data_IF_103362692030
#
_entry.id   IF_103362692030
#
_cell.length_a   1.000
_cell.length_b   1.000
_cell.length_c   1.000
_cell.angle_alpha   90.00
_cell.angle_beta   90.00
_cell.angle_gamma   90.00
#
_symmetry.space_group_name_H-M   'P 1'
#
loop_
_entity.id
_entity.type
_entity.pdbx_description
1 polymer ?
#
# COMPACT_ATOMS: atom_id res chain seq x y z
N UNK A 1 -2.76 3.95 -24.15
CA UNK A 1 -1.80 4.61 -23.78
C UNK A 1 -1.82 6.20 -23.81
N UNK A 2 -1.58 6.36 -22.64
CA UNK A 2 -1.70 8.45 -22.57
C UNK A 2 -0.82 8.68 -22.56
N UNK A 3 -0.56 9.65 -23.02
CA UNK A 3 0.68 11.01 -22.94
C UNK A 3 0.24 11.86 -22.02
N UNK A 4 1.07 11.99 -20.87
CA UNK A 4 1.04 13.31 -19.90
C UNK A 4 1.89 14.24 -19.83
N UNK A 5 1.88 15.47 -20.62
CA UNK A 5 2.61 16.54 -20.40
C UNK A 5 2.99 17.33 -19.23
N UNK A 6 4.16 18.22 -19.37
CA UNK A 6 4.59 18.66 -17.85
C UNK A 6 3.62 19.48 -17.65
N UNK A 7 2.35 20.43 -18.57
CA UNK A 7 1.94 21.18 -18.34
C UNK A 7 0.73 20.68 -17.30
N UNK A 8 0.25 19.36 -18.01
CA UNK A 8 -1.33 18.58 -17.34
C UNK A 8 -1.40 18.72 -15.92
N UNK A 9 -2.26 19.03 -15.45
CA UNK A 9 -2.90 18.54 -14.35
C UNK A 9 -2.26 17.17 -13.55
N UNK A 10 -2.57 16.21 -14.49
CA UNK A 10 -2.18 14.79 -13.80
C UNK A 10 -0.91 14.48 -14.09
N UNK A 11 -0.28 15.23 -14.47
CA UNK A 11 1.81 15.14 -14.36
C UNK A 11 1.83 15.52 -12.95
N UNK A 12 3.07 14.10 -12.46
CA UNK A 12 3.23 14.26 -11.11
C UNK A 12 3.65 15.38 -10.69
N UNK A 13 3.17 16.15 -9.72
CA UNK A 13 3.93 16.81 -8.92
C UNK A 13 5.33 17.31 -8.53
N UNK A 14 5.65 16.02 -7.69
CA UNK A 14 6.79 16.05 -7.10
C UNK A 14 8.15 15.68 -8.03
N UNK A 15 7.48 14.60 -9.73
CA UNK A 15 8.35 14.53 -10.71
C UNK A 15 8.86 16.24 -11.28
N UNK A 16 7.93 17.28 -11.15
CA UNK A 16 7.53 18.64 -11.83
C UNK A 16 9.61 19.24 -10.95
N UNK A 17 9.27 18.58 -9.71
CA UNK A 17 10.28 19.30 -8.68
C UNK A 17 11.65 19.06 -9.07
N UNK A 18 12.06 18.42 -10.15
CA UNK A 18 13.64 18.00 -10.34
C UNK A 18 14.02 18.71 -11.20
N UNK A 19 15.36 18.96 -11.28
CA UNK A 19 16.16 19.63 -11.82
C UNK A 19 15.80 20.09 -13.61
N UNK A 20 15.63 18.52 -14.02
CA UNK A 20 15.53 17.98 -15.25
C UNK A 20 14.30 17.44 -15.61
N UNK A 21 12.97 18.02 -15.16
CA UNK A 21 11.86 17.22 -15.38
C UNK A 21 11.29 16.63 -17.00
N UNK A 22 11.05 15.31 -17.21
CA UNK A 22 10.56 15.20 -18.57
C UNK A 22 9.27 16.08 -18.83
N UNK A 23 9.05 16.66 -20.18
CA UNK A 23 8.18 17.31 -20.30
C UNK A 23 7.28 16.61 -21.17
N UNK A 24 7.22 14.89 -21.04
CA UNK A 24 6.42 14.45 -21.19
C UNK A 24 6.05 12.96 -20.75
N UNK A 25 5.51 12.52 -20.54
CA UNK A 25 5.49 11.04 -20.02
C UNK A 25 4.48 10.09 -20.97
N UNK A 26 4.72 9.00 -21.75
CA UNK A 26 4.11 8.20 -21.96
C UNK A 26 3.76 7.27 -20.92
N UNK A 27 2.74 6.64 -20.75
CA UNK A 27 1.64 5.87 -19.96
C UNK A 27 1.07 4.94 -20.32
N UNK A 28 1.70 3.27 -19.92
CA UNK A 28 0.32 2.67 -19.49
C UNK A 28 -0.19 2.04 -18.77
N UNK A 29 -1.72 2.09 -18.07
CA UNK A 29 -2.32 2.23 -17.11
C UNK A 29 -2.54 3.17 -16.21
N UNK A 30 -2.56 3.52 -15.08
CA UNK A 30 -2.90 4.99 -14.54
C UNK A 30 -2.00 5.16 -13.33
N UNK A 31 -1.26 6.61 -13.46
CA UNK A 31 -0.44 6.82 -12.73
C UNK A 31 -1.20 7.08 -11.13
N UNK A 32 -0.95 6.49 -10.00
CA UNK A 32 -1.55 6.93 -9.10
C UNK A 32 -0.96 8.12 -8.19
N UNK A 33 -2.08 8.58 -7.60
CA UNK A 33 -1.91 9.85 -6.74
C UNK A 33 -0.96 9.90 -5.30
N UNK A 34 -0.94 8.52 -5.07
CA UNK A 34 -0.71 8.51 -3.66
C UNK A 34 0.81 8.79 -3.49
N UNK A 35 1.08 8.95 -2.02
CA UNK A 35 2.59 8.50 -2.30
C UNK A 35 3.56 7.40 -2.63
N UNK A 36 4.55 8.02 -3.27
CA UNK A 36 5.27 7.22 -4.15
C UNK A 36 7.09 6.47 -3.23
N UNK A 37 7.35 5.23 -2.66
CA UNK A 37 8.96 4.56 -2.65
C UNK A 37 8.96 3.91 -3.24
N UNK A 38 10.69 4.76 -3.87
CA UNK A 38 11.31 3.75 -4.85
C UNK A 38 12.06 2.35 -4.26
N UNK A 39 12.05 1.64 -4.78
CA UNK A 39 12.98 0.33 -4.05
C UNK A 39 13.78 -0.28 -5.78
N UNK A 40 14.86 -0.26 -5.19
CA UNK A 40 16.58 -0.82 -6.62
C UNK A 40 17.44 -0.97 -5.40
N UNK A 41 18.25 -1.81 -6.92
CA UNK A 41 19.13 -2.41 -6.34
C UNK A 41 19.69 -3.76 -7.68
N UNK A 42 20.22 -4.58 -7.20
CA UNK A 42 21.32 -5.17 -7.98
C UNK A 42 20.74 -6.02 -8.96
N UNK A 43 21.05 -5.83 -10.50
CA UNK A 43 20.39 -6.56 -11.42
C UNK A 43 20.60 -7.98 -10.47
N UNK A 44 21.58 -8.65 -10.44
CA UNK A 44 22.29 -9.79 -9.91
C UNK A 44 22.01 -10.09 -8.60
N UNK A 45 20.86 -9.73 -7.76
CA UNK A 45 20.65 -9.61 -6.66
C UNK A 45 20.75 -11.50 -6.07
N UNK A 46 20.90 -11.42 -4.65
CA UNK A 46 20.94 -12.55 -3.67
C UNK A 46 19.57 -13.03 -3.79
N UNK A 47 19.27 -14.37 -3.38
CA UNK A 47 18.25 -14.83 -2.81
C UNK A 47 17.68 -13.86 -1.40
N UNK A 48 18.48 -13.54 -0.57
CA UNK A 48 18.11 -12.61 0.54
C UNK A 48 17.68 -11.10 -0.27
N UNK A 49 18.30 -10.23 -0.92
CA UNK A 49 18.26 -9.60 -1.13
C UNK A 49 16.60 -9.31 -2.15
N UNK A 50 16.19 -10.55 -3.01
CA UNK A 50 15.14 -10.49 -3.99
C UNK A 50 13.80 -10.75 -2.46
N UNK A 51 14.18 -11.63 -1.84
CA UNK A 51 13.27 -11.75 -0.49
C UNK A 51 13.00 -10.43 0.20
N UNK A 52 14.07 -9.39 1.03
CA UNK A 52 13.78 -8.59 1.85
C UNK A 52 13.15 -7.29 0.55
N UNK A 53 13.31 -7.20 -0.71
CA UNK A 53 12.95 -6.31 -1.72
C UNK A 53 11.55 -6.34 -2.08
N UNK A 54 11.13 -7.98 -2.08
CA UNK A 54 9.35 -8.27 -2.54
C UNK A 54 8.80 -7.75 -0.34
N UNK A 55 9.55 -8.43 0.21
CA UNK A 55 8.79 -8.19 1.48
C UNK A 55 8.46 -6.46 1.82
N UNK A 56 9.29 -5.77 1.76
CA UNK A 56 9.54 -4.58 1.78
C UNK A 56 8.02 -3.86 1.02
N UNK A 57 8.54 -4.13 -0.17
CA UNK A 57 7.12 -3.52 -1.22
C UNK A 57 6.35 -4.48 -0.65
N UNK A 58 5.61 -5.01 -0.13
CA UNK A 58 4.33 -5.75 0.29
C UNK A 58 4.04 -4.75 1.00
N UNK A 59 5.01 -4.92 1.90
CA UNK A 59 4.74 -4.16 3.47
C UNK A 59 4.11 -2.37 3.03
N UNK A 60 4.96 -1.91 2.07
CA UNK A 60 4.41 -0.67 1.51
C UNK A 60 3.48 -0.25 1.18
N UNK A 61 3.41 -1.30 0.20
CA UNK A 61 1.87 -1.67 -0.62
C UNK A 61 0.63 -1.35 0.42
N UNK A 62 0.57 -2.45 1.46
CA UNK A 62 -0.52 -2.30 2.14
C UNK A 62 -0.18 -1.24 3.21
N UNK A 63 0.98 -0.53 3.04
CA UNK A 63 1.39 0.77 3.95
C UNK A 63 -0.07 1.92 3.55
N UNK A 64 -0.55 1.67 1.90
CA UNK A 64 -1.06 2.27 1.37
C UNK A 64 -0.01 3.03 0.10
N UNK A 65 1.21 3.20 0.22
CA UNK A 65 2.49 3.23 -0.67
C UNK A 65 2.84 2.84 -1.28
N UNK A 66 2.56 3.61 -2.73
CA UNK A 66 3.43 2.85 -4.13
C UNK A 66 4.32 2.88 -4.20
N UNK A 67 4.79 1.76 -4.56
CA UNK A 67 6.49 1.45 -5.03
C UNK A 67 6.88 1.08 -6.80
N UNK A 68 7.67 2.27 -6.69
CA UNK A 68 8.11 2.97 -7.92
C UNK A 68 9.50 1.92 -8.14
N UNK A 69 9.77 1.31 -9.53
CA UNK A 69 10.99 0.90 -9.84
C UNK A 69 11.08 0.45 -11.49
N UNK A 70 12.51 0.52 -11.69
CA UNK A 70 12.95 0.37 -12.81
C UNK A 70 12.46 -1.27 -13.81
N UNK A 71 11.79 -1.86 -13.60
CA UNK A 71 11.47 -3.11 -13.98
C UNK A 71 12.75 -3.93 -14.08
N UNK A 72 14.32 -3.65 -13.91
CA UNK A 72 15.67 -4.41 -14.27
C UNK A 72 14.94 -6.17 -13.67
N UNK A 73 16.01 -6.69 -13.89
CA UNK A 73 15.98 -7.83 -13.02
C UNK A 73 16.44 -7.57 -11.66
N UNK A 74 15.98 -8.64 -10.73
CA UNK A 74 16.85 -8.83 -9.56
C UNK A 74 15.86 -7.71 -8.78
N UNK A 75 16.25 -7.15 -8.20
CA UNK A 75 15.53 -5.96 -6.55
C UNK A 75 14.31 -5.45 -7.52
N UNK A 76 14.32 -5.01 -8.84
CA UNK A 76 13.35 -4.01 -9.17
C UNK A 76 12.20 -4.91 -9.25
N UNK A 77 12.72 -6.04 -9.93
CA UNK A 77 11.21 -7.29 -9.84
C UNK A 77 10.44 -7.63 -8.93
N UNK A 78 11.70 -7.91 -8.02
CA UNK A 78 11.14 -8.71 -6.69
C UNK A 78 10.08 -7.43 -6.04
N UNK A 79 10.57 -6.34 -6.30
CA UNK A 79 9.83 -4.80 -5.11
C UNK A 79 8.34 -5.02 -6.49
N UNK A 80 8.57 -4.90 -7.16
CA UNK A 80 7.58 -4.99 -8.07
C UNK A 80 6.63 -6.32 -7.66
N UNK A 81 6.74 -7.63 -7.84
CA UNK A 81 6.31 -8.38 -7.27
C UNK A 81 5.54 -8.75 -6.09
N UNK A 82 6.52 -7.82 -5.16
CA UNK A 82 5.69 -7.71 -4.19
C UNK A 82 5.03 -6.34 -3.38
N UNK A 83 4.75 -5.52 -4.32
CA UNK A 83 3.83 -4.35 -4.38
C UNK A 83 2.36 -5.10 -4.66
N UNK A 84 2.26 -5.62 -5.68
CA UNK A 84 1.15 -6.47 -6.86
C UNK A 84 0.63 -7.81 -5.46
N UNK A 85 1.90 -7.89 -4.87
CA UNK A 85 0.76 -8.73 -3.66
C UNK A 85 -0.04 -8.08 -2.40
N UNK A 86 0.23 -6.86 -2.35
CA UNK A 86 -0.16 -6.21 -1.42
C UNK A 86 -1.45 -5.41 -2.10
N UNK A 87 -1.69 -3.75 -1.32
CA UNK A 87 -3.13 -3.47 -2.15
C UNK A 87 -3.31 -2.55 -2.36
N UNK A 88 -1.54 -1.83 -2.86
CA UNK A 88 -1.53 -0.15 -3.48
C UNK A 88 -0.97 -0.72 -4.74
N UNK A 89 -0.99 0.13 -6.01
CA UNK A 89 -0.77 -0.22 -7.28
C UNK A 89 1.04 0.04 -7.42
N UNK A 90 1.73 -0.50 -8.29
CA UNK A 90 3.25 -0.40 -8.43
C UNK A 90 3.45 0.69 -9.91
N UNK A 91 4.19 1.26 -9.77
CA UNK A 91 4.65 2.08 -10.75
C UNK A 91 6.17 1.76 -11.39
N UNK A 92 6.33 1.26 -12.75
CA UNK A 92 7.15 1.15 -13.30
C UNK A 92 7.81 2.11 -14.26
N UNK A 93 8.97 2.60 -14.21
CA UNK A 93 10.17 3.66 -14.80
C UNK A 93 10.65 2.91 -16.10
N UNK A 94 10.30 3.00 -17.33
CA UNK A 94 11.47 2.27 -18.13
C UNK A 94 12.36 3.16 -19.17
N UNK A 95 13.34 2.77 -19.48
CA UNK A 95 14.20 3.11 -20.56
C UNK A 95 14.22 3.08 -21.73
N UNK A 96 13.40 2.62 -22.41
CA UNK A 96 12.72 2.12 -23.86
C UNK A 96 11.24 2.78 -23.81
N UNK A 97 10.75 2.26 -25.31
CA UNK A 97 9.87 2.90 -25.61
C UNK A 97 8.95 1.95 -25.07
N UNK A 98 7.52 2.32 -24.87
CA UNK A 98 6.04 0.88 -24.41
C UNK A 98 5.96 0.00 -25.05
N UNK A 99 6.35 0.15 -26.40
CA UNK A 99 6.79 -0.93 -27.23
C UNK A 99 7.56 -1.89 -27.15
N UNK A 100 8.59 -1.70 -26.50
CA UNK A 100 9.38 -2.69 -26.22
C UNK A 100 10.25 -2.94 -24.84
N UNK A 101 9.12 -3.62 -23.67
CA UNK A 101 9.60 -3.96 -22.75
C UNK A 101 10.96 -4.42 -22.53
N UNK A 102 11.48 -4.25 -21.86
CA UNK A 102 13.01 -4.75 -21.54
C UNK A 102 12.99 -4.81 -20.02
N UNK A 103 13.58 -5.94 -19.55
CA UNK A 103 14.18 -7.24 -20.05
C UNK A 103 13.10 -7.54 -20.74
N UNK A 104 13.11 -8.82 -22.21
CA UNK A 104 11.71 -9.23 -22.54
C UNK A 104 10.93 -9.86 -21.46
N UNK A 105 11.70 -11.04 -20.89
CA UNK A 105 11.23 -12.16 -19.89
C UNK A 105 10.04 -11.15 -18.57
N UNK A 106 10.31 -9.73 -18.37
CA UNK A 106 9.25 -9.28 -17.76
C UNK A 106 7.84 -8.62 -18.52
N UNK A 107 7.48 -9.19 -19.54
CA UNK A 107 6.66 -8.74 -20.26
C UNK A 107 5.36 -8.91 -19.58
N UNK A 108 5.46 -10.07 -18.40
CA UNK A 108 4.15 -10.70 -18.38
C UNK A 108 3.91 -9.87 -16.67
N UNK A 109 5.16 -9.09 -15.99
CA UNK A 109 5.10 -8.36 -14.93
C UNK A 109 4.65 -7.18 -14.83
N UNK A 110 5.38 -6.66 -16.48
CA UNK A 110 4.80 -5.19 -17.11
C UNK A 110 3.64 -4.75 -17.30
N UNK A 111 2.56 -5.87 -18.03
CA UNK A 111 1.29 -6.17 -18.05
C UNK A 111 0.50 -6.09 -16.55
N UNK A 112 0.55 -6.73 -15.31
CA UNK A 112 0.15 -6.90 -14.08
C UNK A 112 0.44 -5.17 -13.55
N UNK A 113 1.57 -5.01 -14.07
CA UNK A 113 2.05 -3.52 -13.16
C UNK A 113 0.59 -2.82 -14.10
N UNK A 114 0.44 -2.74 -15.22
CA UNK A 114 -0.21 -1.54 -15.88
C UNK A 114 -1.75 -1.91 -16.21
N UNK A 115 -2.49 -3.46 -15.17
CA UNK A 115 -3.31 -3.29 -14.68
C UNK A 115 -4.04 -2.43 -13.54
N UNK A 116 -3.19 -2.64 -12.74
CA UNK A 116 -3.54 -1.60 -12.01
C UNK A 116 -2.25 -0.25 -11.20
N UNK A 117 -1.92 -0.39 -11.64
CA UNK A 117 -1.04 0.98 -11.48
C UNK A 117 -0.28 1.62 -13.24
N UNK A 118 0.90 1.45 -13.28
CA UNK A 118 1.34 2.19 -14.42
C UNK A 118 2.64 1.40 -14.64
N UNK A 119 2.75 1.44 -16.06
CA UNK A 119 4.33 1.49 -16.76
C UNK A 119 3.96 2.66 -17.65
N UNK A 120 5.82 3.39 -17.17
CA UNK A 120 5.91 4.82 -18.21
C UNK A 120 7.15 4.96 -18.65
N UNK A 121 7.35 5.93 -19.56
CA UNK A 121 8.81 6.21 -19.71
C UNK A 121 8.42 7.37 -20.53
N UNK A 122 10.04 8.27 -20.68
CA UNK A 122 10.27 9.31 -21.75
C UNK A 122 10.50 9.61 -22.61
N UNK A 123 10.74 7.37 -23.25
CA UNK A 123 11.21 7.89 -24.74
C UNK A 123 10.23 7.26 -25.63
N UNK A 124 10.28 7.56 -26.88
CA UNK A 124 9.22 7.45 -27.73
C UNK A 124 9.53 5.87 -28.45
N UNK A 125 8.56 5.47 -28.56
CA UNK A 125 7.97 3.82 -29.62
C UNK A 125 9.46 3.70 -30.59
N UNK A 126 9.88 2.78 -30.23
CA UNK A 126 10.99 2.51 -30.96
C UNK A 126 12.47 2.43 -30.45
N UNK A 127 12.67 3.16 -29.41
CA UNK A 127 13.58 3.33 -28.58
C UNK A 127 14.37 1.80 -27.99
N UNK A 128 15.43 1.78 -28.47
CA UNK A 128 16.45 0.81 -27.97
C UNK A 128 16.80 1.01 -26.78
N UNK A 129 17.20 -0.46 -25.71
CA UNK A 129 17.42 -0.29 -24.69
C UNK A 129 19.55 -0.32 -24.14
N UNK A 130 19.65 0.41 -25.02
CA UNK A 130 21.12 1.59 -25.04
C UNK A 130 21.31 1.73 -23.13
N UNK A 131 23.13 1.06 -22.94
CA UNK A 131 23.09 1.26 -21.72
C UNK A 131 23.13 2.66 -21.30
N UNK A 132 23.70 3.77 -22.10
CA UNK A 132 23.41 5.09 -21.50
C UNK A 132 21.90 5.58 -21.53
N UNK A 133 20.85 5.11 -21.76
CA UNK A 133 19.84 5.73 -21.23
C UNK A 133 18.87 5.05 -19.88
N UNK A 134 19.81 4.19 -19.11
CA UNK A 134 19.69 3.70 -18.05
C UNK A 134 19.24 4.47 -17.00
N UNK A 135 20.77 5.02 -16.37
CA UNK A 135 20.97 6.34 -15.80
C UNK A 135 19.75 7.38 -16.08
N UNK A 136 19.80 7.42 -17.45
CA UNK A 136 18.63 8.69 -17.43
C UNK A 136 17.73 8.58 -17.02
N UNK A 137 16.91 7.36 -17.31
CA UNK A 137 15.59 7.15 -16.76
C UNK A 137 15.42 7.27 -14.94
N UNK A 138 17.05 6.99 -14.52
CA UNK A 138 16.68 6.69 -13.10
C UNK A 138 16.44 8.07 -11.99
N UNK A 139 16.26 9.07 -13.27
CA UNK A 139 16.11 10.29 -12.55
C UNK A 139 14.64 10.63 -12.04
N UNK A 140 14.06 9.92 -12.93
CA UNK A 140 12.49 9.25 -12.89
C UNK A 140 11.88 8.93 -11.59
N UNK A 141 12.63 7.68 -11.24
CA UNK A 141 12.51 7.12 -10.44
C UNK A 141 12.31 7.64 -8.82
N UNK A 142 13.72 8.51 -9.00
CA UNK A 142 13.77 9.01 -7.64
C UNK A 142 13.21 10.56 -7.46
N UNK A 143 12.85 10.43 -8.64
CA UNK A 143 11.93 12.15 -9.36
C UNK A 143 10.59 12.04 -8.72
N UNK A 144 10.13 10.83 -9.09
CA UNK A 144 8.48 10.46 -8.32
C UNK A 144 8.34 10.56 -7.16
N UNK A 145 9.53 10.38 -6.34
CA UNK A 145 9.57 9.28 -4.73
C UNK A 145 9.81 10.33 -3.52
N UNK A 146 9.19 10.05 -3.23
CA UNK A 146 9.33 10.60 -1.53
C UNK A 146 10.91 10.63 -1.10
N UNK A 147 11.45 9.20 -1.16
CA UNK A 147 12.61 8.56 -0.78
C UNK A 147 12.91 7.44 -1.46
N UNK A 148 14.24 6.82 -1.78
CA UNK A 148 14.49 5.26 -2.48
C UNK A 148 15.51 4.78 -1.55
N UNK A 149 14.72 3.20 -1.23
CA UNK A 149 15.38 2.55 -0.53
C UNK A 149 16.50 1.44 -1.56
N UNK A 150 17.71 1.28 -1.51
CA UNK A 150 18.38 0.41 -1.87
C UNK A 150 18.85 -0.99 -0.68
N UNK A 151 18.40 -1.71 -1.76
CA UNK A 151 18.08 -3.52 -1.03
C UNK A 151 19.70 -4.21 -1.12
N UNK A 152 19.98 -4.15 -2.15
CA UNK A 152 21.52 -4.62 -2.50
C UNK A 152 22.22 -3.82 -3.53
N UNK A 153 23.47 -3.05 -3.21
CA UNK A 153 24.31 -2.45 -4.19
C UNK A 153 25.73 -2.76 -4.10
N UNK A 154 26.51 -2.95 -5.31
CA UNK A 154 27.60 -3.27 -5.25
C UNK A 154 27.99 -1.82 -5.46
N UNK A 155 30.06 -2.13 -5.52
CA UNK A 155 30.47 -0.21 -5.41
C UNK A 155 30.07 0.31 -6.40
N UNK A 156 29.70 -0.48 -7.95
CA UNK A 156 29.90 0.01 -9.23
C UNK A 156 28.54 -0.20 -9.73
N UNK A 157 27.36 -0.07 -8.84
CA UNK A 157 25.77 -0.89 -9.03
C UNK A 157 25.42 0.81 -9.66
N UNK A 158 24.82 0.63 -10.82
CA UNK A 158 23.26 1.40 -11.28
C UNK A 158 22.62 2.08 -10.42
N UNK A 159 22.35 1.30 -8.99
CA UNK A 159 21.68 1.24 -7.96
C UNK A 159 21.61 2.97 -6.88
N UNK A 160 23.31 2.90 -6.95
CA UNK A 160 23.93 4.00 -6.45
C UNK A 160 23.93 5.13 -7.51
N UNK A 161 23.49 5.12 -8.65
CA UNK A 161 23.52 6.56 -9.18
C UNK A 161 21.85 6.86 -8.58
N UNK A 162 20.91 6.05 -9.15
CA UNK A 162 19.67 6.58 -8.53
C UNK A 162 19.30 7.19 -7.12
N UNK A 163 20.32 6.38 -5.99
CA UNK A 163 20.51 6.96 -4.79
C UNK A 163 21.18 8.68 -4.93
N UNK A 164 22.06 8.21 -5.63
CA UNK A 164 22.87 9.83 -5.42
C UNK A 164 21.71 10.84 -6.16
N UNK A 165 21.17 10.79 -7.25
CA UNK A 165 20.23 11.46 -7.85
C UNK A 165 18.91 11.89 -6.62
N UNK A 166 18.71 11.04 -5.91
CA UNK A 166 17.16 10.89 -4.73
C UNK A 166 18.31 12.34 -3.70
N UNK A 167 19.38 11.99 -3.50
CA UNK A 167 20.25 13.08 -2.50
C UNK A 167 20.00 14.57 -3.40
N UNK A 168 20.35 14.61 -4.32
CA UNK A 168 20.24 15.58 -5.34
C UNK A 168 19.34 16.64 -5.29
N UNK A 169 18.17 15.38 -5.14
CA UNK A 169 16.19 16.06 -6.02
C UNK A 169 15.83 16.11 -4.46
N UNK A 170 16.51 16.56 -3.01
CA UNK A 170 16.30 16.19 -1.54
C UNK A 170 15.16 15.27 -1.46
N UNK A 171 15.58 14.09 -1.75
CA UNK A 171 14.82 12.62 -1.23
C UNK A 171 15.36 12.05 -0.26
N UNK A 172 14.62 11.67 0.69
CA UNK A 172 15.75 10.64 1.28
C UNK A 172 15.95 9.39 1.07
N UNK A 173 17.11 9.28 1.22
CA UNK A 173 18.01 7.94 1.06
C UNK A 173 17.91 6.72 2.38
N UNK A 174 17.49 5.63 1.57
CA UNK A 174 17.28 4.21 2.52
C UNK A 174 18.47 3.18 2.50
N UNK A 175 18.70 2.37 3.16
CA UNK A 175 19.55 1.09 2.78
C UNK A 175 19.45 0.32 3.38
N UNK A 176 19.08 -1.34 2.91
CA UNK A 176 18.92 -2.62 3.69
C UNK A 176 20.48 -2.78 3.80
N UNK A 177 21.03 -3.46 5.05
CA UNK A 177 22.42 -3.72 5.64
C UNK A 177 22.12 -5.12 5.18
N UNK A 178 23.74 -5.24 4.95
CA UNK A 178 23.81 -6.60 4.58
C UNK A 178 25.03 -7.33 5.18
N UNK A 179 25.65 -8.19 4.87
CA UNK A 179 26.73 -9.15 6.04
C UNK A 179 28.04 -8.22 4.97
N UNK A 180 28.66 -7.39 6.13
CA UNK A 180 30.09 -7.60 5.67
C UNK A 180 31.21 -8.13 4.29
N UNK A 181 30.98 -9.62 4.48
CA UNK A 181 31.29 -10.74 3.49
C UNK A 181 30.63 -10.44 2.14
N UNK A 182 29.42 -10.18 2.02
CA UNK A 182 28.78 -9.91 0.67
C UNK A 182 29.26 -8.56 -0.09
N UNK A 183 29.34 -9.06 -1.35
CA UNK A 183 30.71 -8.04 -1.82
C UNK A 183 29.04 -6.90 -2.60
N UNK A 184 27.57 -7.30 -2.52
CA UNK A 184 26.81 -6.52 -2.84
C UNK A 184 26.39 -5.51 -2.04
N UNK A 185 26.51 -5.77 -0.76
CA UNK A 185 26.51 -4.72 0.47
C UNK A 185 27.37 -3.85 0.45
N UNK A 186 28.72 -3.89 -0.31
CA UNK A 186 29.66 -2.41 0.09
C UNK A 186 29.14 -1.53 -0.14
N UNK A 187 28.32 -1.31 -1.29
CA UNK A 187 27.87 -0.08 -1.82
C UNK A 187 27.28 0.61 -0.63
N UNK A 188 25.89 0.28 -0.54
CA UNK A 188 24.79 0.11 0.08
C UNK A 188 25.51 0.32 2.13
N UNK A 189 26.51 0.00 2.19
CA UNK A 189 27.41 0.18 3.77
C UNK A 189 27.91 1.99 3.70
N UNK A 190 28.31 1.68 2.24
CA UNK A 190 28.88 3.16 2.07
C UNK A 190 28.05 4.27 1.85
N UNK A 191 26.74 4.12 1.53
CA UNK A 191 25.33 5.15 1.26
C UNK A 191 24.90 5.39 3.08
N UNK A 192 25.25 4.17 4.06
CA UNK A 192 24.77 4.28 5.39
C UNK A 192 25.74 5.23 6.08
N UNK A 193 27.04 5.27 5.37
CA UNK A 193 28.14 5.92 6.13
C UNK A 193 27.89 7.10 5.71
N UNK A 194 27.62 7.08 4.42
CA UNK A 194 27.20 9.03 3.92
C UNK A 194 25.84 9.55 4.50
N UNK A 195 25.21 8.90 5.56
CA UNK A 195 23.98 9.57 5.98
C UNK A 195 22.73 9.14 5.68
N UNK A 196 23.05 7.97 4.57
CA UNK A 196 21.29 6.67 4.32
C UNK A 196 21.26 6.44 5.64
N UNK A 197 19.79 6.31 5.75
CA UNK A 197 18.96 5.41 7.07
C UNK A 197 19.42 4.22 6.62
N UNK A 198 19.19 3.66 7.57
CA UNK A 198 19.55 1.82 7.58
C UNK A 198 17.81 1.53 7.67
N UNK A 199 17.25 0.66 6.84
CA UNK A 199 16.04 0.19 7.03
C UNK A 199 16.26 -1.50 7.35
N UNK A 200 15.81 -2.20 8.34
CA UNK A 200 15.50 -2.87 8.84
C UNK A 200 13.85 -4.00 8.37
N UNK A 201 12.78 -2.88 8.49
CA UNK A 201 11.55 -3.40 8.02
C UNK A 201 10.65 -1.73 7.55
N UNK A 202 9.64 -2.26 7.27
CA UNK A 202 9.12 -1.01 6.06
C UNK A 202 8.46 0.54 7.25
N UNK A 203 8.66 0.20 8.67
CA UNK A 203 8.44 1.16 9.83
C UNK A 203 9.67 2.61 9.86
N UNK A 204 10.60 1.55 9.71
CA UNK A 204 12.00 2.44 9.42
C UNK A 204 11.88 3.68 8.41
N UNK A 205 11.17 3.15 7.49
CA UNK A 205 10.82 4.10 5.99
C UNK A 205 9.79 5.23 6.32
N UNK A 206 8.26 4.49 6.79
CA UNK A 206 7.39 4.91 6.99
C UNK A 206 7.38 6.19 8.03
N UNK A 207 8.29 6.34 8.89
CA UNK A 207 8.73 7.05 10.21
C UNK A 207 9.46 8.43 9.48
N UNK A 208 9.35 8.78 8.66
CA UNK A 208 10.44 9.58 8.46
C UNK A 208 9.51 10.46 7.03
N UNK A 209 7.93 10.06 7.43
CA UNK A 209 7.22 10.75 6.76
C UNK A 209 5.77 11.03 7.82
N UNK A 210 5.83 12.17 8.33
CA UNK A 210 4.25 11.71 9.43
C UNK A 210 3.24 11.33 9.07
N UNK A 211 3.17 11.88 7.66
CA UNK A 211 1.80 11.69 6.66
C UNK A 211 1.60 10.41 6.84
N UNK A 212 2.41 9.58 6.57
CA UNK A 212 2.80 8.56 6.12
C UNK A 212 2.44 7.17 7.56
N UNK A 213 3.16 8.15 8.52
CA UNK A 213 2.84 7.24 9.93
C UNK A 213 1.73 7.44 10.53
N UNK A 214 0.84 8.52 10.20
CA UNK A 214 -0.49 9.10 10.52
C UNK A 214 -1.42 8.10 9.99
N UNK A 215 -1.11 8.29 8.65
CA UNK A 215 -1.87 7.29 7.66
C UNK A 215 -2.11 6.15 8.10
N UNK A 216 -0.95 5.19 8.65
CA UNK A 216 -0.89 4.25 8.96
C UNK A 216 -1.83 3.56 10.10
N UNK A 217 -1.38 4.64 10.82
CA UNK A 217 -1.84 4.42 12.41
C UNK A 217 -3.34 4.29 12.52
N UNK A 218 -3.72 5.12 11.75
CA UNK A 218 -5.38 5.60 11.33
C UNK A 218 -6.02 4.16 11.00
N UNK A 219 -5.23 3.73 9.94
CA UNK A 219 -5.68 2.14 8.81
C UNK A 219 -5.77 0.99 10.26
N UNK A 220 -4.70 1.24 11.11
CA UNK A 220 -4.29 0.58 11.89
C UNK A 220 -5.59 0.25 13.35
N UNK A 221 -5.86 1.74 13.27
CA UNK A 221 -6.77 1.97 14.50
C UNK A 221 -8.29 1.66 14.02
N UNK A 222 -8.51 1.46 13.00
CA UNK A 222 -9.74 0.88 11.72
C UNK A 222 -10.19 -0.09 11.87
N UNK A 223 -8.87 -0.89 11.74
CA UNK A 223 -9.29 -2.33 11.45
C UNK A 223 -9.27 -2.89 13.11
N UNK A 224 -8.89 -2.36 14.38
CA UNK A 224 -8.48 -3.70 15.26
C UNK A 224 -9.73 -2.58 15.82
N UNK A 225 -10.01 -1.76 15.78
CA UNK A 225 -11.93 -1.30 16.12
C UNK A 225 -13.19 -1.75 15.16
N UNK A 226 -12.79 -2.39 14.33
CA UNK A 226 -13.55 -3.61 13.85
C UNK A 226 -13.85 -4.35 14.02
N UNK A 227 -12.47 -4.84 14.09
CA UNK A 227 -12.24 -6.63 14.85
C UNK A 227 -12.46 -6.58 16.17
N UNK A 228 -12.88 -5.40 17.05
CA UNK A 228 -13.43 -5.50 18.24
C UNK A 228 -14.93 -5.47 18.45
N UNK A 229 -15.18 -4.89 17.58
CA UNK A 229 -16.84 -4.52 17.53
C UNK A 229 -17.20 -5.97 16.94
N UNK A 230 -16.52 -6.87 15.58
CA UNK A 230 -17.31 -7.82 15.33
C UNK A 230 -17.43 -9.21 16.67
N UNK A 231 -15.94 -9.44 17.03
CA UNK A 231 -15.64 -10.23 18.61
C UNK A 231 -16.58 -9.93 19.54
N UNK A 232 -17.22 -8.49 19.94
CA UNK A 232 -18.24 -8.43 20.69
C UNK A 232 -19.42 -8.84 19.99
N UNK A 233 -19.82 -8.12 19.20
CA UNK A 233 -21.35 -8.35 18.06
C UNK A 233 -21.46 -9.97 18.69
N UNK A 234 -20.09 -11.01 18.30
CA UNK A 234 -20.43 -12.41 18.15
C UNK A 234 -20.45 -13.19 19.67
N UNK A 235 -19.90 -12.61 20.57
CA UNK A 235 -19.78 -12.94 22.02
C UNK A 235 -21.35 -12.42 23.12
N UNK A 236 -21.96 -11.85 22.67
CA UNK A 236 -22.84 -11.30 23.29
C UNK A 236 -22.51 -10.58 24.45
N UNK A 237 -23.54 -10.03 24.99
CA UNK A 237 -23.23 -8.95 26.42
C UNK A 237 -22.59 -9.01 27.69
N UNK A 238 -21.64 -8.87 28.49
CA UNK A 238 -21.37 -9.82 30.05
C UNK A 238 -21.97 -9.56 30.94
N UNK A 239 -23.26 -8.38 31.13
CA UNK A 239 -23.88 -8.43 31.98
C UNK A 239 -25.02 -10.00 31.87
N UNK A 240 -25.09 -10.90 32.14
CA UNK A 240 -26.38 -11.89 32.66
C UNK A 240 -27.79 -11.84 32.20
N UNK A 241 -28.24 -10.43 32.56
CA UNK A 241 -29.74 -9.97 32.11
C UNK A 241 -29.73 -9.51 30.80
N UNK A 242 -28.95 -8.83 30.48
CA UNK A 242 -28.65 -8.25 28.69
C UNK A 242 -28.61 -9.82 27.64
N UNK A 243 -27.36 -10.71 28.54
CA UNK A 243 -27.45 -11.95 27.26
C UNK A 243 -28.20 -12.76 27.70
N UNK A 244 -29.39 -12.84 28.53
CA UNK A 244 -30.29 -13.76 28.54
C UNK A 244 -31.40 -12.78 27.00
N UNK A 245 -31.12 -11.51 27.27
CA UNK A 245 -32.31 -11.27 26.24
C UNK A 245 -31.70 -11.52 24.49
N UNK A 246 -30.30 -11.36 24.71
CA UNK A 246 -29.58 -11.60 23.54
C UNK A 246 -29.44 -12.39 23.02
N UNK A 247 -29.31 -13.57 23.98
CA UNK A 247 -29.19 -15.32 23.45
C UNK A 247 -30.54 -15.53 22.01
N UNK A 248 -31.82 -14.71 23.13
CA UNK A 248 -33.30 -15.33 22.48
C UNK A 248 -33.13 -14.42 21.08
N UNK A 249 -32.64 -13.45 20.44
CA UNK A 249 -32.58 -12.57 19.30
C UNK A 249 -31.91 -13.92 17.92
N UNK A 250 -32.62 -13.46 16.74
CA UNK A 250 -31.69 -14.21 15.54
C UNK A 250 -31.12 -13.22 14.86
N UNK A 251 -29.97 -13.58 14.05
CA UNK A 251 -29.27 -12.93 13.37
C UNK A 251 -30.36 -12.09 11.86
N UNK A 252 -31.26 -13.00 11.14
CA UNK A 252 -32.09 -12.81 10.45
C UNK A 252 -33.21 -12.87 10.44
N UNK A 253 -33.94 -13.14 11.48
CA UNK A 253 -35.44 -13.31 11.97
C UNK A 253 -35.68 -12.27 12.80
N UNK A 254 -36.46 -11.22 12.83
CA UNK A 254 -36.88 -9.91 13.75
C UNK A 254 -37.67 -10.38 14.55
N UNK A 255 -37.09 -10.35 16.05
CA UNK A 255 -38.44 -10.25 16.73
C UNK A 255 -39.12 -8.81 17.34
N UNK A 256 -40.44 -9.65 17.81
CA UNK A 256 -40.96 -8.07 18.62
C UNK A 256 -41.15 -7.84 19.99
N UNK A 257 -40.68 -7.22 20.58
CA UNK A 257 -40.68 -6.26 22.17
C UNK A 257 -41.67 -7.14 23.04
N UNK A 258 -42.85 -7.18 22.42
CA UNK A 258 -43.86 -7.83 23.16
C UNK A 258 -43.42 -9.29 23.19
N UNK A 259 -43.09 -10.01 22.00
CA UNK A 259 -42.70 -11.84 22.13
C UNK A 259 -41.68 -11.86 22.92
N UNK A 260 -40.66 -11.19 23.61
CA UNK A 260 -39.30 -11.24 24.05
C UNK A 260 -39.78 -11.01 25.94
N UNK A 261 -40.93 -10.07 25.70
CA UNK A 261 -41.63 -9.83 27.49
C UNK A 261 -42.13 -10.98 27.74
N UNK A 262 -43.06 -12.09 26.73
CA UNK A 262 -43.91 -13.52 26.77
C UNK A 262 -42.75 -14.32 27.33
N UNK A 263 -41.60 -14.44 26.65
CA UNK A 263 -40.40 -15.36 26.04
C UNK A 263 -39.83 -15.55 27.58
N UNK A 264 -39.38 -14.38 27.78
CA UNK A 264 -38.78 -14.04 29.15
C UNK A 264 -39.42 -13.66 30.61
N UNK A 265 -40.89 -14.07 30.33
CA UNK A 265 -41.76 -13.76 31.58
C UNK A 265 -41.29 -12.24 32.56
N UNK A 266 -41.13 -11.33 31.89
CA UNK A 266 -40.67 -9.99 32.05
C UNK A 266 -42.20 -9.26 32.04
N UNK A 267 -41.66 -8.00 32.52
CA UNK A 267 -42.95 -6.75 31.86
C UNK A 267 -42.29 -5.78 30.80
N UNK A 268 -42.81 -5.66 29.63
CA UNK A 268 -42.50 -5.13 28.59
C UNK A 268 -41.14 -3.83 28.63
N UNK A 269 -41.36 -3.11 29.59
CA UNK A 269 -40.52 -2.06 29.75
C UNK A 269 -39.08 -2.14 30.08
N UNK A 270 -38.87 -3.30 30.79
CA UNK A 270 -37.92 -4.10 31.55
C UNK A 270 -37.12 -5.10 29.90
N UNK A 271 -37.88 -5.66 29.13
CA UNK A 271 -37.60 -6.04 27.77
C UNK A 271 -37.15 -4.86 27.00
N UNK A 272 -37.73 -3.67 26.80
CA UNK A 272 -37.25 -2.47 25.90
C UNK A 272 -36.35 -1.40 26.52
N UNK A 273 -36.13 -1.36 28.03
CA UNK A 273 -34.96 -0.99 28.85
C UNK A 273 -33.43 -1.98 27.79
N UNK A 274 -33.83 -3.44 28.01
CA UNK A 274 -32.57 -3.81 27.95
C UNK A 274 -32.15 -3.77 26.56
N UNK A 275 -33.15 -4.08 25.57
CA UNK A 275 -32.89 -3.95 24.37
C UNK A 275 -32.31 -2.09 23.66
N UNK A 276 -32.59 -1.73 24.56
CA UNK A 276 -32.12 -0.30 23.93
C UNK A 276 -30.31 0.24 24.88
N UNK A 277 -30.03 -1.00 25.72
CA UNK A 277 -29.07 -1.09 26.20
C UNK A 277 -28.11 -1.82 24.78
N UNK A 278 -28.76 -2.78 24.76
CA UNK A 278 -27.96 -4.07 23.45
C UNK A 278 -27.96 -2.64 22.28
N UNK A 279 -28.60 -1.98 21.97
CA UNK A 279 -29.10 -1.20 20.66
C UNK A 279 -27.70 -0.07 20.89
N UNK A 280 -27.59 1.08 21.81
CA UNK A 280 -26.93 1.95 21.96
C UNK A 280 -25.36 1.01 22.17
N UNK A 281 -25.28 -0.41 22.84
CA UNK A 281 -23.88 -1.19 22.68
C UNK A 281 -23.01 -1.75 21.43
N UNK A 282 -24.29 -1.63 20.45
CA UNK A 282 -24.02 -2.39 19.15
C UNK A 282 -24.52 -3.70 19.12
N UNK A 283 -25.50 -4.21 19.82
CA UNK A 283 -25.38 -5.60 19.54
C UNK A 283 -26.77 -6.17 18.57
N UNK A 284 -27.36 -5.53 18.64
CA UNK A 284 -29.00 -5.35 18.11
C UNK A 284 -28.86 -4.48 17.21
N UNK A 285 -29.96 -4.47 16.11
CA UNK A 285 -30.29 -3.22 15.66
C UNK A 285 -31.74 -3.23 15.12
N UNK A 286 -32.44 -2.28 15.80
CA UNK A 286 -34.07 -2.17 15.94
C UNK A 286 -34.48 -1.52 14.21
N UNK A 287 -35.76 -1.79 14.03
CA UNK A 287 -36.50 -1.77 12.47
C UNK A 287 -37.94 -2.02 12.74
N UNK A 288 -38.49 -0.57 12.96
CA UNK A 288 -40.48 -0.42 13.05
C UNK A 288 -40.49 -1.38 14.33
N UNK A 289 -39.96 -1.75 15.64
CA UNK A 289 -40.81 -2.41 16.58
C UNK A 289 -40.43 -3.51 17.29
N UNK A 290 -39.53 -4.14 15.89
CA UNK A 290 -38.47 -5.62 15.73
C UNK A 290 -37.06 -5.50 15.84
N UNK A 291 -36.52 -6.24 16.58
CA UNK A 291 -35.00 -6.41 16.76
C UNK A 291 -34.30 -7.52 15.56
N UNK A 292 -33.16 -7.29 15.42
CA UNK A 292 -31.92 -8.86 15.10
C UNK A 292 -30.85 -8.89 15.82
N UNK A 293 -30.21 -9.35 15.88
CA UNK A 293 -28.77 -9.23 16.35
C UNK A 293 -28.16 -8.80 15.45
N UNK A 294 -27.07 -7.40 15.46
CA UNK A 294 -26.20 -6.56 14.72
C UNK A 294 -25.04 -7.78 13.92
N UNK A 295 -24.83 -8.20 12.56
CA UNK A 295 -24.16 -8.86 12.05
C UNK A 295 -23.01 -7.93 11.94
N UNK A 296 -21.63 -8.76 11.55
CA UNK A 296 -20.70 -7.66 10.93
C UNK A 296 -20.35 -7.07 9.77
N UNK A 297 -22.07 -7.84 9.15
CA UNK A 297 -21.64 -7.16 7.48
C UNK A 297 -22.94 -6.22 7.14
N UNK A 298 -23.71 -5.71 8.45
CA UNK A 298 -24.49 -4.78 8.07
C UNK A 298 -23.92 -2.82 8.41
N UNK A 299 -22.91 -3.28 9.15
CA UNK A 299 -21.80 -1.73 9.04
C UNK A 299 -21.85 -1.05 7.18
N UNK A 300 -22.64 -1.11 6.56
CA UNK A 300 -22.10 -0.51 4.84
C UNK A 300 -23.32 -0.85 3.83
N UNK A 301 -24.74 -0.51 4.30
CA UNK A 301 -24.99 0.42 3.00
C UNK A 301 -26.69 0.71 3.90
N UNK A 302 -27.06 2.22 3.57
CA UNK A 302 -28.32 2.67 3.71
C UNK A 302 -29.30 2.27 2.69
N UNK A 303 -30.02 1.33 2.85
CA UNK A 303 -30.76 1.24 1.89
C UNK A 303 -32.19 2.21 1.97
N UNK A 304 -31.46 2.97 0.64
CA UNK A 304 -32.54 3.59 0.43
C UNK A 304 -33.97 3.01 -0.37
N UNK A 305 -34.56 2.85 0.21
CA UNK A 305 -36.14 2.48 -0.54
C UNK A 305 -36.73 3.37 -0.52
N UNK A 306 -37.16 4.32 -1.78
CA UNK A 306 -38.06 4.36 -2.83
C UNK A 306 -38.33 3.97 -3.53
#
# INVERSE_FOLDING_TARGET
MNLVWLSDPDYPARLKQIHDPPARLFVNGQLPSEPMIAIVGSRHATPYGRRTAQRLARDLSDAGVVVVSGLARGIDAAAHRGALEGRSPTVAVMATGLDRIYPPEHAELAQAIASSGAVITEAENGTLPLPGRFPVRNRIISGLSLGVVVVEAAQRSGALITARMAGEQGREVFCVPGSIENPLAVGGHQLIKDGAKLVQTVEDVLEEFADLARARARAQARVHAHTRARTRADSGPQEPELFAVWELLDWVEPRHHDELAVMMNLDVKEVSRRLTLLEMSGYIIGDCGAVTRCSPASHGKPTDHR
#
